data_IF_982700811631
#
_entry.id   IF_982700811631
#
_cell.length_a   1.000
_cell.length_b   1.000
_cell.length_c   1.000
_cell.angle_alpha   90.00
_cell.angle_beta   90.00
_cell.angle_gamma   90.00
#
_symmetry.space_group_name_H-M   'P 1'
#
loop_
_entity.id
_entity.type
_entity.pdbx_description
1 polymer ?
#
# COMPACT_ATOMS: atom_id res chain seq x y z
N UNK A 1 14.50 15.55 2.45
CA UNK A 1 14.19 13.58 2.83
C UNK A 1 14.38 13.25 4.10
N UNK A 2 13.01 12.50 4.48
CA UNK A 2 13.64 12.33 5.86
C UNK A 2 14.44 11.07 6.32
N UNK A 3 15.24 10.64 7.45
CA UNK A 3 15.66 9.89 7.37
C UNK A 3 15.24 8.36 6.75
N UNK A 4 13.97 8.24 7.49
CA UNK A 4 12.70 7.49 7.47
C UNK A 4 12.56 7.22 5.39
N UNK A 5 12.66 8.06 4.72
CA UNK A 5 12.70 8.00 3.42
C UNK A 5 14.06 7.70 2.91
N UNK A 6 15.43 7.90 3.20
CA UNK A 6 16.17 7.31 2.88
C UNK A 6 16.46 6.06 3.26
N UNK A 7 16.17 5.58 4.26
CA UNK A 7 15.76 4.17 4.22
C UNK A 7 15.00 3.30 3.71
N UNK A 8 13.80 4.16 3.45
CA UNK A 8 12.94 2.97 2.10
C UNK A 8 13.58 3.36 0.99
N UNK A 9 14.21 4.07 0.60
CA UNK A 9 15.02 4.20 -0.70
C UNK A 9 15.78 2.82 -0.74
N UNK A 10 16.84 3.30 0.23
CA UNK A 10 17.81 1.77 0.44
C UNK A 10 17.27 0.32 0.27
N UNK A 11 16.56 0.24 1.11
CA UNK A 11 15.88 -0.76 0.51
C UNK A 11 14.97 -1.39 -0.12
N UNK A 12 14.47 -0.42 -1.15
CA UNK A 12 13.85 -0.56 -2.36
C UNK A 12 14.61 -0.76 -3.56
N UNK A 13 15.93 -0.10 -2.87
CA UNK A 13 16.83 -0.78 -3.81
C UNK A 13 17.31 -1.70 -4.22
N UNK A 14 17.73 -1.94 -2.80
CA UNK A 14 18.45 -3.96 -2.29
C UNK A 14 17.64 -4.74 -3.08
N UNK A 15 16.08 -4.82 -2.92
CA UNK A 15 15.13 -5.73 -2.94
C UNK A 15 14.57 -5.74 -4.97
N UNK A 16 15.14 -4.80 -5.49
CA UNK A 16 15.16 -4.46 -6.70
C UNK A 16 15.99 -5.19 -7.56
N UNK A 17 17.23 -5.69 -7.11
CA UNK A 17 18.32 -6.54 -7.70
C UNK A 17 17.54 -7.60 -8.39
N UNK A 18 16.63 -8.24 -7.87
CA UNK A 18 16.23 -9.81 -7.99
C UNK A 18 14.88 -9.79 -8.33
N UNK A 19 14.52 -8.39 -8.87
CA UNK A 19 12.92 -8.37 -9.33
C UNK A 19 12.84 -7.78 -10.80
N UNK A 20 11.90 -8.62 -11.62
CA UNK A 20 11.64 -7.96 -12.62
C UNK A 20 11.00 -6.13 -12.81
N UNK A 21 11.47 -5.05 -12.17
CA UNK A 21 11.39 -3.66 -12.21
C UNK A 21 12.45 -2.78 -11.62
N UNK A 22 12.22 -1.71 -11.50
CA UNK A 22 12.99 -1.33 -10.65
C UNK A 22 12.28 -0.64 -9.34
N UNK A 23 13.37 -0.05 -8.19
CA UNK A 23 12.96 0.34 -7.25
C UNK A 23 12.30 1.21 -7.30
N UNK A 24 12.15 2.33 -8.34
CA UNK A 24 11.27 3.44 -8.21
C UNK A 24 9.49 3.09 -8.28
N UNK A 25 9.50 2.01 -9.70
CA UNK A 25 8.09 1.41 -9.38
C UNK A 25 7.99 0.82 -8.35
N UNK A 26 8.74 -0.10 -7.52
CA UNK A 26 8.53 -0.82 -6.26
C UNK A 26 7.88 0.24 -5.47
N UNK A 27 8.16 1.32 -5.27
CA UNK A 27 8.39 2.39 -4.33
C UNK A 27 6.68 3.27 -4.76
N UNK A 28 6.62 3.74 -5.66
CA UNK A 28 5.69 4.37 -6.65
C UNK A 28 4.24 3.30 -5.92
N UNK A 29 4.33 1.73 -6.33
CA UNK A 29 3.73 0.71 -6.03
C UNK A 29 2.99 0.81 -4.28
N UNK A 30 3.98 1.03 -4.15
CA UNK A 30 4.44 1.07 -2.09
C UNK A 30 3.59 2.19 -1.22
N UNK A 31 3.53 3.64 -1.84
CA UNK A 31 2.90 4.96 -1.72
C UNK A 31 1.95 4.55 -2.35
N UNK A 32 1.13 3.80 -3.88
CA UNK A 32 -0.07 4.20 -4.23
C UNK A 32 -0.64 2.97 -3.30
N UNK A 33 -0.23 2.07 -3.05
CA UNK A 33 -1.01 1.00 -2.14
C UNK A 33 -1.26 1.39 -0.80
N UNK A 34 -0.71 1.93 0.06
CA UNK A 34 -0.39 2.81 0.96
C UNK A 34 -1.74 3.89 0.92
N UNK A 35 -1.62 5.03 0.02
CA UNK A 35 -2.63 6.08 -0.18
C UNK A 35 -3.91 5.51 -0.41
N UNK A 36 -3.90 4.54 -1.28
CA UNK A 36 -5.17 3.82 -1.76
C UNK A 36 -6.14 3.32 0.07
N UNK A 37 -5.56 2.43 0.79
CA UNK A 37 -5.39 1.97 1.55
C UNK A 37 -5.97 3.24 2.76
N UNK A 38 -5.42 4.36 2.98
CA UNK A 38 -5.75 5.15 4.50
C UNK A 38 -6.75 6.22 3.94
N UNK A 39 -6.81 5.98 2.45
CA UNK A 39 -8.34 7.36 2.11
C UNK A 39 -8.89 6.98 2.20
N UNK A 40 -9.51 5.20 2.06
CA UNK A 40 -10.38 4.70 2.07
C UNK A 40 -10.89 4.74 3.69
N UNK A 41 -10.15 4.65 4.67
CA UNK A 41 -10.30 4.10 6.14
C UNK A 41 -10.32 5.50 6.59
N UNK A 42 -9.92 6.76 6.15
CA UNK A 42 -9.98 7.78 6.63
C UNK A 42 -9.01 7.97 7.67
N UNK A 43 -7.60 7.30 7.33
CA UNK A 43 -6.59 6.85 8.50
C UNK A 43 -5.50 7.76 8.20
N UNK A 44 -4.82 8.68 9.18
CA UNK A 44 -4.00 9.10 9.69
C UNK A 44 -3.04 9.03 10.49
N UNK A 45 -1.65 8.15 10.25
CA UNK A 45 -0.96 7.72 10.65
C UNK A 45 0.26 9.02 11.34
N UNK A 46 0.74 8.58 12.45
CA UNK A 46 2.31 9.55 12.45
C UNK A 46 3.44 8.72 11.94
N UNK A 47 4.39 9.53 11.52
CA UNK A 47 5.01 9.58 10.77
C UNK A 47 6.26 7.92 10.86
N UNK A 48 6.29 7.82 12.27
CA UNK A 48 6.95 6.66 12.48
C UNK A 48 5.96 5.43 12.05
N UNK A 49 4.87 5.63 12.02
CA UNK A 49 3.68 4.30 11.84
C UNK A 49 3.72 4.22 10.41
N UNK A 50 3.52 5.31 9.60
CA UNK A 50 3.28 5.83 8.54
C UNK A 50 4.75 4.74 8.03
N UNK A 51 5.84 5.07 8.44
CA UNK A 51 7.34 4.45 7.65
C UNK A 51 7.10 2.64 7.67
N UNK A 52 6.47 2.57 9.60
CA UNK A 52 6.57 0.85 9.66
C UNK A 52 5.55 0.80 8.42
N UNK A 53 4.22 0.95 7.99
CA UNK A 53 3.42 0.26 6.85
C UNK A 53 3.57 0.55 5.41
N UNK A 54 4.62 1.63 5.22
CA UNK A 54 5.44 1.69 3.92
C UNK A 54 6.48 0.20 3.77
N UNK A 55 7.46 0.32 4.70
CA UNK A 55 8.11 -0.84 4.77
C UNK A 55 7.61 -2.19 4.67
N UNK A 56 6.36 -2.58 5.37
CA UNK A 56 5.50 -3.49 5.07
C UNK A 56 5.38 -3.99 4.16
N UNK A 57 4.74 -2.76 3.61
CA UNK A 57 4.09 -2.72 1.75
C UNK A 57 4.98 -3.14 0.77
N UNK A 58 6.25 -2.75 0.49
CA UNK A 58 7.58 -2.68 -0.03
C UNK A 58 8.35 -4.16 0.09
N UNK A 59 8.45 -4.68 1.16
CA UNK A 59 8.33 -5.96 1.51
C UNK A 59 7.49 -6.85 0.86
N UNK A 60 6.24 -6.83 0.88
CA UNK A 60 5.40 -7.93 0.49
C UNK A 60 4.99 -7.37 -1.14
N UNK A 61 5.44 -6.15 -1.42
CA UNK A 61 5.21 -6.02 -2.79
C UNK A 61 6.57 -6.58 -3.76
N UNK A 62 7.58 -6.79 -3.06
CA UNK A 62 8.88 -6.84 -3.56
C UNK A 62 8.75 -9.01 -3.77
N UNK A 63 8.45 -9.89 -2.03
CA UNK A 63 8.04 -10.69 -2.07
C UNK A 63 7.02 -11.68 -2.86
N UNK A 64 6.39 -11.06 -3.05
CA UNK A 64 4.80 -11.37 -3.75
C UNK A 64 4.99 -11.06 -5.18
N UNK A 65 5.85 -10.62 -5.95
CA UNK A 65 6.19 -10.68 -7.25
C UNK A 65 5.29 -9.45 -8.11
N UNK A 66 4.25 -8.79 -7.14
CA UNK A 66 3.67 -7.98 -7.96
C UNK A 66 4.24 -6.74 -8.72
N UNK A 67 5.61 -6.88 -9.13
CA UNK A 67 5.79 -6.13 -10.08
C UNK A 67 5.88 -7.00 -11.58
N UNK A 68 5.97 -8.04 -10.98
CA UNK A 68 6.03 -9.57 -12.38
C UNK A 68 4.86 -10.15 -12.60
N UNK A 69 4.34 -10.23 -13.86
CA UNK A 69 3.25 -10.64 -14.64
C UNK A 69 1.76 -9.87 -14.99
N UNK A 70 2.43 -8.10 -15.29
CA UNK A 70 1.23 -7.61 -15.59
C UNK A 70 -0.06 -7.34 -14.95
N UNK A 71 0.16 -7.17 -13.69
CA UNK A 71 -1.29 -7.10 -13.12
C UNK A 71 -1.38 -5.36 -13.28
N UNK A 72 -2.94 -5.42 -13.56
CA UNK A 72 -3.48 -4.43 -13.47
C UNK A 72 -3.25 -3.20 -12.32
N UNK A 73 -2.78 -2.00 -12.48
CA UNK A 73 -2.53 -0.68 -11.07
C UNK A 73 -3.65 -1.29 -10.29
N UNK A 74 -4.66 -1.51 -10.53
CA UNK A 74 -6.21 -1.71 -10.06
C UNK A 74 -5.62 -3.23 -8.67
N UNK A 75 -5.75 -4.31 -9.45
CA UNK A 75 -5.24 -5.40 -9.02
C UNK A 75 -4.28 -5.64 -7.96
N UNK A 76 -2.94 -5.25 -8.21
CA UNK A 76 -1.98 -4.84 -7.43
C UNK A 76 -2.27 -4.14 -5.81
N UNK A 77 -3.14 -3.21 -6.10
CA UNK A 77 -4.16 -1.98 -4.67
C UNK A 77 -4.79 -2.79 -4.28
N UNK A 78 -5.63 -3.38 -4.57
CA UNK A 78 -6.35 -4.87 -4.04
C UNK A 78 -5.43 -5.72 -3.24
N UNK A 79 -4.60 -6.43 -3.39
CA UNK A 79 -4.17 -7.15 -3.25
C UNK A 79 -3.11 -6.52 -1.67
N UNK A 80 -2.59 -5.24 -2.47
CA UNK A 80 -2.16 -4.65 -0.89
C UNK A 80 -3.20 -4.03 0.38
N UNK A 81 -4.14 -3.70 -0.26
CA UNK A 81 -5.18 -3.60 0.74
C UNK A 81 -5.97 -4.61 1.27
N UNK A 82 -6.09 -6.11 0.72
CA UNK A 82 -6.45 -7.04 1.77
C UNK A 82 -5.15 -7.22 2.57
N UNK A 83 -4.39 -7.46 2.07
CA UNK A 83 -3.05 -7.67 2.69
C UNK A 83 -2.81 -6.82 4.20
N UNK A 84 -3.33 -5.82 3.99
CA UNK A 84 -2.92 -4.63 5.01
C UNK A 84 -4.51 -4.36 6.20
N UNK A 85 -5.67 -5.22 5.59
CA UNK A 85 -6.88 -5.72 6.45
C UNK A 85 -6.67 -6.89 7.34
N UNK A 86 -6.00 -7.75 6.27
CA UNK A 86 -5.75 -9.62 7.26
C UNK A 86 -4.55 -8.73 8.30
N UNK A 87 -3.51 -8.12 8.46
CA UNK A 87 -2.18 -7.96 9.24
C UNK A 87 -3.39 -6.58 10.57
N UNK A 88 -4.21 -5.71 9.68
CA UNK A 88 -4.86 -4.58 10.93
C UNK A 88 -6.20 -4.88 10.52
N UNK A 89 -6.94 -5.79 11.29
CA UNK A 89 -8.42 -5.95 11.51
C UNK A 89 -9.03 -4.79 12.06
N UNK A 90 -8.47 -3.76 12.66
CA UNK A 90 -9.13 -2.43 13.68
C UNK A 90 -9.56 -1.91 12.19
N UNK A 91 -8.66 -1.66 11.36
CA UNK A 91 -8.12 -0.54 10.16
C UNK A 91 -9.15 -0.88 9.07
N UNK A 92 -9.25 -2.63 9.12
CA UNK A 92 -10.32 -3.39 8.34
C UNK A 92 -11.67 -2.89 8.50
N UNK A 93 -12.28 -2.90 9.85
CA UNK A 93 -13.60 -2.93 10.28
C UNK A 93 -13.88 -1.05 10.09
N UNK A 94 -12.81 -0.15 10.31
CA UNK A 94 -13.20 1.31 9.99
C UNK A 94 -13.40 1.52 8.41
N UNK A 95 -12.25 0.73 7.46
CA UNK A 95 -12.55 0.55 6.33
C UNK A 95 -14.11 0.21 5.42
N UNK A 96 -14.10 -1.22 6.43
CA UNK A 96 -15.61 -0.89 5.51
C UNK A 96 -16.65 -0.62 6.04
N UNK A 97 -16.79 0.25 7.38
CA UNK A 97 -18.00 0.86 8.25
C UNK A 97 -18.22 2.02 7.32
N UNK A 98 -17.08 2.83 6.58
CA UNK A 98 -16.90 3.76 5.29
C UNK A 98 -17.02 3.83 4.23
N UNK A 99 -16.81 2.52 3.49
CA UNK A 99 -17.39 2.38 2.43
C UNK A 99 -18.53 1.66 2.85
N UNK A 100 -19.35 0.78 3.65
CA UNK A 100 -20.50 0.84 3.22
C UNK A 100 -21.43 2.37 3.71
N UNK A 101 -20.84 3.13 4.24
CA UNK A 101 -21.31 4.66 4.71
C UNK A 101 -21.72 5.60 2.85
N UNK A 102 -20.45 5.60 2.33
CA UNK A 102 -20.18 5.88 0.85
C UNK A 102 -21.42 5.36 -0.04
N UNK A 103 -21.21 3.78 -0.05
CA UNK A 103 -22.15 3.41 -0.56
C UNK A 103 -24.03 3.67 -0.78
N UNK A 104 -24.29 3.31 1.28
CA UNK A 104 -25.60 4.46 1.40
C UNK A 104 -25.90 5.41 0.60
N UNK A 105 -25.09 6.47 0.71
CA UNK A 105 -25.35 8.38 0.12
C UNK A 105 -25.18 8.01 -1.19
N UNK A 106 -25.42 7.06 -2.23
CA UNK A 106 -25.78 6.92 -3.63
C UNK A 106 -24.57 7.97 -4.35
N UNK A 107 -23.38 7.60 -3.95
CA UNK A 107 -22.26 8.20 -5.63
C UNK A 107 -21.68 6.82 -5.71
N UNK A 108 -22.11 6.62 -7.48
CA UNK A 108 -21.56 5.37 -7.84
C UNK A 108 -19.79 5.27 -8.18
N UNK A 109 -19.54 3.95 -7.32
CA UNK A 109 -18.09 3.85 -7.92
C UNK A 109 -17.81 4.16 -9.79
N UNK A 110 -17.08 5.37 -9.84
CA UNK A 110 -16.83 5.13 -11.11
C UNK A 110 -15.27 4.98 -10.95
#
# INVERSE_FOLDING_TARGET
MSEFEKALHQEAKALSENLDGTAGQLLALTHAGYKAWAKEGNLHFPEPKRYALLHEILRYCAYGSLLECNPTQWDSLREIAEMLDGRYPRYACTRARLRARRNRYGRPCV
#
